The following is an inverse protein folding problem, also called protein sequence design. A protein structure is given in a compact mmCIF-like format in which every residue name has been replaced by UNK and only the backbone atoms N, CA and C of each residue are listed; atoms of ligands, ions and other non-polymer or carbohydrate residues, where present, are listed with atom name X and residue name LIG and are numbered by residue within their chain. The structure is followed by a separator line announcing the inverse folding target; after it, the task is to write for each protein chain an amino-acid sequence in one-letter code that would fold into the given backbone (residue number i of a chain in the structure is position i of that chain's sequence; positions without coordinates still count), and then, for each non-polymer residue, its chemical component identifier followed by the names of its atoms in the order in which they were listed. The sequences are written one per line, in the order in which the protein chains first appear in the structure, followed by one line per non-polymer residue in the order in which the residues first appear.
data_IF_954166356177
#
_entry.id   IF_954166356177
#
_cell.length_a   1.000
_cell.length_b   1.000
_cell.length_c   1.000
_cell.angle_alpha   90.00
_cell.angle_beta   90.00
_cell.angle_gamma   90.00
#
_symmetry.space_group_name_H-M   'P 1'
#
loop_
_entity.id
_entity.type
_entity.pdbx_description
1 polymer ?
#
# COMPACT_ATOMS: atom_id res chain seq x y z
N UNK A 1 -15.62 -18.26 -13.12
CA UNK A 1 -16.14 -17.20 -12.91
C UNK A 1 -14.87 -16.40 -13.19
N UNK A 2 -14.92 -15.22 -14.06
CA UNK A 2 -13.77 -14.32 -14.40
C UNK A 2 -14.23 -13.03 -13.51
N UNK A 3 -13.37 -11.92 -13.45
CA UNK A 3 -13.44 -10.60 -13.11
C UNK A 3 -12.61 -9.34 -13.87
N UNK A 4 -13.20 -8.67 -13.99
CA UNK A 4 -12.55 -7.21 -15.14
C UNK A 4 -12.93 -6.17 -13.98
N UNK A 5 -11.58 -5.60 -14.39
CA UNK A 5 -11.55 -3.75 -13.30
C UNK A 5 -10.76 -3.32 -14.63
N UNK A 6 -11.43 -2.42 -14.65
CA UNK A 6 -10.54 -1.13 -15.67
C UNK A 6 -10.90 0.02 -14.74
N UNK A 7 -10.01 0.57 -14.39
CA UNK A 7 -9.22 1.56 -13.63
C UNK A 7 -7.97 2.45 -13.86
N UNK A 8 -8.17 3.81 -13.12
CA UNK A 8 -6.66 4.51 -14.00
C UNK A 8 -6.17 4.62 -12.37
N UNK A 9 -4.89 4.28 -12.61
CA UNK A 9 -3.73 4.48 -11.09
C UNK A 9 -3.89 5.89 -10.92
N UNK A 10 -3.88 5.91 -9.58
CA UNK A 10 -3.69 7.12 -9.02
C UNK A 10 -2.99 7.15 -7.87
N UNK A 11 -2.23 8.17 -7.36
CA UNK A 11 -0.83 8.51 -6.35
C UNK A 11 -1.32 8.20 -5.26
N UNK A 12 -2.84 8.61 -4.98
CA UNK A 12 -3.09 8.49 -3.59
C UNK A 12 -3.12 6.50 -3.70
N UNK A 13 -3.75 5.50 -4.02
CA UNK A 13 -3.52 4.14 -3.96
C UNK A 13 -2.38 4.04 -4.09
N UNK A 14 -1.52 4.42 -4.41
CA UNK A 14 0.69 3.99 -4.05
C UNK A 14 0.80 4.54 -2.89
N UNK A 15 0.53 5.38 -2.41
CA UNK A 15 0.97 6.26 -1.14
C UNK A 15 -0.01 5.58 -0.21
N UNK A 16 -1.55 5.09 -0.10
CA UNK A 16 -1.78 4.29 0.60
C UNK A 16 -1.14 2.75 0.91
N UNK A 17 -1.37 2.36 0.10
CA UNK A 17 -0.71 0.92 -0.33
C UNK A 17 1.32 1.26 0.30
N UNK A 18 1.89 2.18 0.14
CA UNK A 18 3.06 2.70 0.53
C UNK A 18 3.21 2.97 1.95
N UNK A 19 1.92 3.47 2.49
CA UNK A 19 1.56 4.08 4.24
C UNK A 19 1.31 2.61 4.74
N UNK A 20 0.00 1.60 3.95
CA UNK A 20 0.17 0.56 4.87
C UNK A 20 1.23 -0.52 5.15
N UNK A 21 2.09 -0.36 4.13
CA UNK A 21 3.45 -1.60 4.09
C UNK A 21 4.40 -0.83 5.03
N UNK A 22 4.82 0.68 5.28
CA UNK A 22 5.50 1.03 6.20
C UNK A 22 4.96 0.52 7.77
N UNK A 23 3.73 1.22 8.05
CA UNK A 23 3.30 1.05 9.63
C UNK A 23 2.50 -0.21 9.50
N UNK A 24 2.50 -1.17 8.79
CA UNK A 24 2.31 -2.41 9.38
C UNK A 24 3.48 -3.91 8.79
N UNK A 25 4.69 -3.07 9.23
CA UNK A 25 5.94 -3.43 9.57
C UNK A 25 6.61 -3.33 10.84
N UNK A 26 7.45 -4.43 11.50
CA UNK A 26 8.14 -3.99 12.49
C UNK A 26 8.47 -2.59 12.65
N UNK A 27 8.68 -1.73 11.85
CA UNK A 27 9.19 -0.33 12.08
C UNK A 27 8.08 0.64 12.18
N UNK A 28 7.12 0.07 11.55
CA UNK A 28 6.28 0.77 11.91
C UNK A 28 5.42 0.43 13.12
N UNK A 29 5.38 -0.20 13.80
CA UNK A 29 5.20 -0.67 15.08
C UNK A 29 5.96 -0.04 16.41
N UNK A 30 7.36 0.50 15.82
CA UNK A 30 8.41 1.43 16.30
C UNK A 30 8.34 2.40 16.22
N UNK A 31 8.04 2.98 15.27
CA UNK A 31 7.88 4.39 14.75
C UNK A 31 6.14 5.10 15.55
N UNK A 32 5.01 3.77 16.19
CA UNK A 32 3.88 4.43 16.85
C UNK A 32 4.14 4.09 17.83
N UNK A 33 5.18 3.41 18.74
CA UNK A 33 5.55 3.36 20.04
C UNK A 33 6.86 4.64 20.39
N UNK A 34 7.09 5.19 19.40
CA UNK A 34 8.12 6.35 19.54
C UNK A 34 7.16 7.81 19.49
N UNK A 35 6.55 7.79 18.58
CA UNK A 35 5.36 8.77 18.52
C UNK A 35 4.57 8.92 19.80
N UNK A 36 4.02 7.48 20.23
CA UNK A 36 3.63 7.75 21.60
C UNK A 36 4.14 8.30 22.66
N UNK A 37 5.55 7.99 23.10
CA UNK A 37 6.51 8.16 23.95
C UNK A 37 6.96 9.72 23.87
N UNK A 38 7.21 10.03 22.61
CA UNK A 38 7.49 11.69 22.34
C UNK A 38 6.06 12.81 22.82
N UNK A 39 5.16 12.03 22.54
CA UNK A 39 3.62 12.87 23.25
C UNK A 39 3.47 12.35 25.07
N UNK A 40 3.80 11.43 25.29
CA UNK A 40 3.80 11.25 26.75
C UNK A 40 4.64 12.19 27.29
N UNK A 41 5.86 12.12 27.16
CA UNK A 41 7.00 12.97 27.49
C UNK A 41 6.76 14.84 27.44
N UNK A 42 6.31 14.77 26.17
CA UNK A 42 5.70 16.25 26.19
C UNK A 42 4.46 16.50 26.87
N UNK A 43 3.79 15.83 27.36
CA UNK A 43 2.55 15.98 27.95
C UNK A 43 3.14 16.07 30.12
N UNK A 44 3.92 15.14 29.82
CA UNK A 44 4.64 15.19 31.45
C UNK A 44 5.88 16.13 31.64
N UNK A 45 6.63 16.19 31.01
CA UNK A 45 7.62 16.92 31.19
C UNK A 45 7.83 18.17 30.72
N UNK A 46 6.87 18.99 29.52
CA UNK A 46 7.04 20.04 29.05
C UNK A 46 7.38 21.03 30.33
N UNK A 47 6.86 21.41 31.34
CA UNK A 47 7.52 22.44 32.10
C UNK A 47 8.66 22.26 32.39
N UNK A 48 9.16 21.34 32.94
CA UNK A 48 10.85 21.01 33.31
C UNK A 48 11.82 20.76 32.38
N UNK A 49 11.24 20.63 31.16
CA UNK A 49 12.20 20.66 30.15
C UNK A 49 12.95 21.92 29.43
N UNK A 50 13.88 21.75 29.24
CA UNK A 50 14.95 22.96 28.12
C UNK A 50 14.41 22.91 27.05
N UNK A 51 14.76 24.25 26.92
CA UNK A 51 14.41 24.34 25.63
C UNK A 51 14.56 23.78 24.00
N UNK A 52 16.23 23.27 24.96
CA UNK A 52 16.77 21.81 23.42
C UNK A 52 15.91 21.24 23.94
N UNK A 53 15.75 20.60 24.98
CA UNK A 53 14.55 19.29 24.54
C UNK A 53 13.58 19.19 24.54
N UNK A 54 12.62 20.47 24.33
CA UNK A 54 11.67 20.89 23.53
C UNK A 54 11.73 20.71 22.19
N UNK A 55 12.79 21.31 21.70
CA UNK A 55 13.16 21.11 20.49
C UNK A 55 13.00 19.64 20.38
N UNK A 56 13.63 19.27 20.58
CA UNK A 56 13.82 17.92 20.24
C UNK A 56 12.97 16.94 19.69
N UNK A 57 11.92 17.38 20.64
CA UNK A 57 11.10 16.41 21.00
C UNK A 57 10.18 16.64 19.91
N UNK A 58 9.66 17.82 19.49
CA UNK A 58 8.92 18.53 19.03
C UNK A 58 9.51 18.04 17.32
N UNK A 59 10.48 18.05 16.77
CA UNK A 59 11.43 17.35 15.42
C UNK A 59 10.96 16.40 15.69
N UNK A 60 11.49 15.43 16.13
CA UNK A 60 11.05 14.08 16.46
C UNK A 60 9.37 13.53 15.94
N UNK A 61 8.83 14.19 16.90
CA UNK A 61 7.24 13.90 16.49
C UNK A 61 6.80 14.47 14.92
N UNK A 62 7.52 15.90 14.36
CA UNK A 62 7.04 15.84 13.01
C UNK A 62 8.02 15.07 12.09
N UNK A 63 9.17 14.14 12.76
CA UNK A 63 9.45 13.45 11.60
C UNK A 63 8.96 12.70 11.12
N UNK A 64 8.15 11.94 12.73
CA UNK A 64 7.19 10.27 12.09
C UNK A 64 5.91 10.79 11.81
N UNK A 65 5.17 12.11 11.67
CA UNK A 65 3.94 12.43 11.96
C UNK A 65 3.41 13.24 10.50
N UNK A 66 4.51 14.17 10.25
CA UNK A 66 4.44 14.91 8.22
C UNK A 66 6.15 14.58 7.50
N UNK A 67 6.83 14.49 8.06
CA UNK A 67 8.42 14.52 6.87
C UNK A 67 7.78 12.73 6.23
N UNK A 68 7.68 11.99 7.10
CA UNK A 68 7.60 10.55 6.82
C UNK A 68 6.83 9.96 5.76
N UNK A 69 5.82 10.37 6.17
CA UNK A 69 4.16 10.24 4.73
C UNK A 69 4.49 11.38 3.64
N UNK A 70 4.95 12.38 3.88
CA UNK A 70 5.65 13.12 3.06
C UNK A 70 6.49 12.76 1.92
N UNK A 71 7.61 12.45 2.70
CA UNK A 71 8.42 11.06 1.92
C UNK A 71 8.24 10.22 0.99
N UNK A 72 7.06 9.42 1.71
CA UNK A 72 6.66 8.50 1.22
C UNK A 72 5.67 8.98 -0.12
N UNK A 73 4.53 10.36 0.34
CA UNK A 73 4.06 10.65 -0.99
C UNK A 73 4.60 11.26 -2.33
N UNK A 74 5.91 11.32 -1.91
CA UNK A 74 7.16 12.22 -2.89
C UNK A 74 7.01 10.81 -3.93
N UNK A 75 7.63 9.65 -3.05
CA UNK A 75 8.01 8.39 -3.91
C UNK A 75 7.02 8.22 -4.83
N UNK A 76 5.72 7.58 -4.55
CA UNK A 76 4.59 7.50 -4.66
C UNK A 76 4.16 8.40 -5.81
N UNK A 77 4.84 9.93 -6.28
CA UNK A 77 4.53 10.43 -7.36
C UNK A 77 5.66 9.94 -7.92
N UNK A 78 6.80 9.78 -8.11
CA UNK A 78 7.74 10.20 -8.81
C UNK A 78 7.76 8.55 -9.48
N UNK A 79 7.19 7.53 -8.56
CA UNK A 79 7.02 6.22 -9.11
C UNK A 79 6.04 6.59 -10.62
N UNK A 80 5.25 7.18 -10.62
CA UNK A 80 4.34 7.31 -11.84
C UNK A 80 4.85 8.22 -13.00
N UNK A 81 6.06 8.77 -12.52
CA UNK A 81 6.63 9.69 -14.06
C UNK A 81 5.72 10.84 -14.14
N UNK A 82 4.58 10.83 -13.44
CA UNK A 82 3.64 12.01 -14.25
C UNK A 82 2.43 11.23 -15.19
N UNK A 83 2.67 9.77 -15.02
CA UNK A 83 2.05 9.01 -16.73
C UNK A 83 1.11 8.55 -15.20
N UNK A 84 -0.63 8.54 -15.47
CA UNK A 84 -1.46 7.70 -14.84
C UNK A 84 -2.27 7.03 -15.68
N UNK A 85 -1.46 5.84 -15.79
CA UNK A 85 -1.95 4.48 -16.88
C UNK A 85 -3.08 4.06 -16.37
N UNK A 86 -4.38 3.66 -17.55
CA UNK A 86 -5.12 3.09 -17.22
C UNK A 86 -5.12 1.26 -17.56
N UNK A 87 -5.27 0.70 -16.12
CA UNK A 87 -5.06 -0.45 -16.35
C UNK A 87 -6.16 -1.35 -16.19
N UNK A 88 -6.38 -2.33 -17.05
CA UNK A 88 -7.49 -3.42 -17.03
C UNK A 88 -6.87 -4.60 -17.11
N UNK A 89 -7.54 -5.15 -15.51
CA UNK A 89 -7.41 -6.57 -14.93
C UNK A 89 -8.15 -7.38 -15.39
N UNK A 90 -8.07 -8.49 -15.89
CA UNK A 90 -8.92 -9.71 -15.93
C UNK A 90 -8.55 -10.76 -15.29
N UNK A 91 -9.39 -11.15 -14.08
CA UNK A 91 -9.04 -12.37 -13.40
C UNK A 91 -9.50 -13.77 -13.90
N UNK A 92 -8.91 -14.87 -14.06
CA UNK A 92 -9.63 -15.90 -15.21
C UNK A 92 -8.97 -17.21 -14.08
N UNK A 93 -9.21 -18.37 -14.67
CA UNK A 93 -9.16 -19.72 -13.67
C UNK A 93 -7.66 -20.02 -14.01
N UNK A 94 -7.28 -19.61 -15.48
CA UNK A 94 -5.85 -19.88 -16.15
C UNK A 94 -4.68 -18.87 -15.50
N UNK A 95 -5.23 -17.20 -14.98
CA UNK A 95 -4.12 -16.75 -14.51
C UNK A 95 -4.89 -15.31 -15.06
N UNK A 96 -4.19 -14.14 -14.87
CA UNK A 96 -4.38 -12.85 -14.69
C UNK A 96 -3.77 -12.21 -16.23
N UNK A 97 -5.01 -11.66 -16.95
CA UNK A 97 -4.72 -10.72 -17.75
C UNK A 97 -4.65 -9.21 -17.39
N UNK A 98 -3.62 -8.32 -18.44
CA UNK A 98 -2.90 -7.20 -17.65
C UNK A 98 -3.32 -7.06 -19.02
N UNK A 99 -3.62 -5.45 -19.24
CA UNK A 99 -3.61 -5.20 -20.32
C UNK A 99 -3.26 -3.30 -20.12
N UNK A 100 -2.70 -2.71 -20.20
CA UNK A 100 -1.73 -1.45 -19.97
C UNK A 100 -1.45 -0.64 -21.66
N UNK A 101 -1.99 0.11 -21.72
CA UNK A 101 -1.83 1.23 -22.91
C UNK A 101 -1.71 0.80 -23.87
N UNK A 102 -2.63 -0.16 -24.20
CA UNK A 102 -3.21 -0.96 -25.72
C UNK A 102 -1.98 -2.31 -25.72
N UNK A 103 -0.99 -2.52 -24.63
CA UNK A 103 -0.24 -3.41 -24.55
C UNK A 103 -0.78 -4.67 -23.43
N UNK A 104 -1.22 -6.17 -23.94
CA UNK A 104 -1.79 -6.94 -23.10
C UNK A 104 -0.60 -7.97 -23.02
N UNK A 105 -0.21 -8.59 -21.66
CA UNK A 105 -0.07 -9.48 -21.11
C UNK A 105 -0.86 -10.16 -20.18
N UNK A 106 -0.30 -11.62 -20.46
CA UNK A 106 -0.91 -12.80 -19.98
C UNK A 106 -0.13 -13.27 -18.76
N UNK A 107 -0.14 -13.36 -17.62
CA UNK A 107 0.33 -13.69 -16.05
C UNK A 107 -0.24 -15.04 -15.77
N UNK A 108 0.47 -16.03 -15.96
CA UNK A 108 -0.26 -17.21 -14.89
C UNK A 108 -0.05 -17.18 -13.34
N UNK A 109 -1.29 -17.89 -13.02
CA UNK A 109 -0.83 -17.81 -11.78
C UNK A 109 0.60 -18.25 -10.53
N UNK A 110 1.42 -19.13 -11.60
CA UNK A 110 2.45 -19.47 -10.78
C UNK A 110 3.41 -17.78 -10.66
N UNK A 111 2.82 -16.95 -11.46
CA UNK A 111 4.08 -15.85 -11.43
C UNK A 111 3.08 -14.72 -10.08
N UNK A 112 2.24 -14.99 -9.39
CA UNK A 112 1.42 -14.11 -8.49
C UNK A 112 1.94 -14.97 -7.34
N UNK A 113 2.61 -13.85 -6.48
CA UNK A 113 3.52 -14.41 -4.99
C UNK A 113 2.26 -14.31 -3.83
N UNK A 114 0.97 -13.78 -4.02
CA UNK A 114 -0.13 -13.56 -3.37
C UNK A 114 -0.67 -12.58 -3.25
N UNK A 115 -2.18 -12.33 -2.53
CA UNK A 115 -2.47 -11.20 -2.17
C UNK A 115 -3.29 -11.03 -1.06
N UNK A 116 -2.82 -9.43 -0.57
CA UNK A 116 -2.84 -8.76 0.79
C UNK A 116 -4.58 -7.66 0.91
N UNK A 117 -4.91 -7.93 2.17
CA UNK A 117 -6.19 -7.12 1.89
C UNK A 117 -5.93 -6.36 3.31
N UNK A 118 -6.20 -5.25 2.66
CA UNK A 118 -6.27 -4.10 3.60
C UNK A 118 -7.22 -2.94 3.46
N UNK A 119 -7.56 -2.49 4.78
CA UNK A 119 -9.11 -1.88 4.87
C UNK A 119 -9.63 -0.88 4.00
N UNK A 120 -9.23 -0.16 2.66
CA UNK A 120 -9.62 0.58 1.55
C UNK A 120 -8.80 0.10 0.16
N UNK A 121 -8.14 -1.04 0.63
CA UNK A 121 -7.88 -1.85 -1.24
C UNK A 121 -7.33 -3.16 -0.66
N UNK A 122 -7.11 -4.01 -2.33
CA UNK A 122 -6.12 -5.25 -1.89
C UNK A 122 -4.77 -4.83 -3.30
N UNK A 123 -3.91 -5.77 -2.91
CA UNK A 123 -2.75 -5.12 -3.34
C UNK A 123 -2.55 -7.18 -3.57
N UNK A 124 -2.17 -7.26 -4.88
CA UNK A 124 -1.93 -8.30 -5.30
C UNK A 124 -0.22 -8.12 -5.65
N UNK A 125 0.39 -8.83 -4.96
CA UNK A 125 2.29 -9.14 -5.72
C UNK A 125 2.35 -10.23 -6.43
N UNK A 126 3.55 -9.72 -7.40
CA UNK A 126 3.73 -10.71 -8.66
C UNK A 126 5.14 -10.93 -8.04
N UNK A 127 5.79 -12.24 -8.86
CA UNK A 127 6.86 -12.93 -8.39
C UNK A 127 8.20 -12.08 -8.74
N UNK A 128 7.84 -11.13 -9.74
CA UNK A 128 8.80 -9.72 -10.69
C UNK A 128 9.12 -8.92 -9.81
N UNK A 129 8.47 -8.89 -8.59
CA UNK A 129 8.33 -7.38 -7.90
C UNK A 129 7.15 -6.58 -7.62
N UNK A 130 6.43 -6.76 -8.83
CA UNK A 130 5.72 -5.95 -9.26
C UNK A 130 4.30 -6.04 -8.02
N UNK A 131 3.38 -5.32 -7.96
CA UNK A 131 2.15 -5.13 -7.34
C UNK A 131 0.88 -4.10 -8.36
N UNK A 132 -0.27 -4.99 -8.10
CA UNK A 132 -1.34 -4.22 -8.63
C UNK A 132 -2.17 -3.75 -7.49
N UNK A 133 -2.78 -2.59 -7.37
CA UNK A 133 -3.59 -2.15 -6.08
C UNK A 133 -5.01 -1.76 -6.85
N UNK A 134 -5.69 -2.58 -6.39
CA UNK A 134 -7.15 -2.34 -6.81
C UNK A 134 -7.89 -1.67 -5.45
N UNK A 135 -8.34 -0.70 -5.15
CA UNK A 135 -9.23 0.03 -4.39
C UNK A 135 -10.72 -0.64 -4.68
N UNK A 136 -11.29 -0.50 -3.25
CA UNK A 136 -12.39 -0.41 -2.68
C UNK A 136 -13.54 -0.03 -3.57
N UNK A 137 -13.38 0.77 -4.62
CA UNK A 137 -14.36 1.54 -5.21
C UNK A 137 -14.53 1.08 -6.58
N UNK A 138 -13.17 0.23 -6.83
CA UNK A 138 -13.31 -0.37 -8.22
C UNK A 138 -14.01 -1.94 -8.09
N UNK A 139 -13.84 -2.30 -6.58
CA UNK A 139 -14.10 -3.85 -6.81
C UNK A 139 -15.73 -4.07 -6.23
N UNK A 140 -15.99 -2.68 -5.63
CA UNK A 140 -17.62 -2.78 -5.35
C UNK A 140 -17.71 -3.92 -4.08
N UNK A 141 -18.67 -4.51 -4.60
CA UNK A 141 -19.44 -5.99 -4.06
C UNK A 141 -18.51 -7.36 -4.25
N UNK A 142 -18.04 -7.39 -5.34
CA UNK A 142 -16.79 -8.56 -5.85
C UNK A 142 -15.37 -8.51 -4.66
N UNK A 143 -15.27 -7.77 -4.01
CA UNK A 143 -13.97 -7.39 -3.46
C UNK A 143 -13.66 -8.93 -2.50
N UNK A 144 -14.33 -9.41 -1.79
CA UNK A 144 -14.69 -11.03 -1.19
C UNK A 144 -14.87 -12.02 -2.48
N UNK A 145 -15.07 -12.40 -3.27
CA UNK A 145 -15.13 -13.26 -4.23
C UNK A 145 -13.41 -13.21 -4.93
N UNK A 146 -13.10 -11.73 -5.47
CA UNK A 146 -11.73 -11.75 -6.19
C UNK A 146 -10.90 -12.16 -4.48
N UNK A 147 -10.77 -11.90 -3.57
CA UNK A 147 -9.83 -11.81 -2.24
C UNK A 147 -9.84 -13.52 -2.75
N UNK A 148 -10.87 -14.36 -2.17
CA UNK A 148 -11.12 -15.82 -2.29
C UNK A 148 -10.29 -16.50 -3.58
N UNK A 149 -10.83 -16.38 -4.68
CA UNK A 149 -10.61 -16.38 -5.90
C UNK A 149 -8.64 -16.92 -6.06
N UNK A 150 -8.05 -15.43 -5.74
CA UNK A 150 -6.86 -15.12 -5.92
C UNK A 150 -6.15 -16.21 -4.86
N UNK A 151 -6.17 -16.35 -3.72
CA UNK A 151 -6.12 -16.60 -2.70
C UNK A 151 -5.84 -18.34 -3.00
N UNK A 152 -7.10 -18.78 -3.15
CA UNK A 152 -7.52 -20.09 -3.43
C UNK A 152 -6.55 -20.72 -4.87
N UNK A 153 -6.02 -20.17 -5.74
CA UNK A 153 -5.59 -20.56 -7.21
C UNK A 153 -3.89 -20.02 -6.24
N UNK A 154 -3.84 -19.22 -5.17
CA UNK A 154 -2.05 -19.34 -5.08
C UNK A 154 -1.82 -20.67 -4.12
N UNK A 155 -2.48 -20.77 -3.55
CA UNK A 155 -2.94 -22.03 -2.41
C UNK A 155 -2.57 -23.25 -2.84
N UNK A 156 -3.34 -23.34 -4.48
CA UNK A 156 -3.18 -24.77 -4.97
C UNK A 156 -1.54 -25.32 -5.66
N UNK A 157 -0.81 -23.73 -6.04
CA UNK A 157 0.39 -23.28 -6.18
C UNK A 157 1.40 -24.33 -5.65
N UNK A 158 0.92 -24.33 -3.37
CA UNK A 158 1.90 -24.72 -2.77
C UNK A 158 1.76 -26.11 -2.46
#
# INVERSE_FOLDING_TARGET
MSYNYKYRVKISDLWQASMYYAYSSYMGVVNLVCIAASIALIISRWKDASDLLRTVLVLFLLTFTVIQPLIIWFRARASLGGVYPVLELTFSQEGITIETDGQRQFKNWKSVRGIVKKPTLLVIYMEDGKGYILRNGVLKDTRQGLFKLVSDMVNKKK
#
